data_IF_176015793154
#
_entry.id   IF_176015793154
#
_cell.length_a   1.000
_cell.length_b   1.000
_cell.length_c   1.000
_cell.angle_alpha   90.00
_cell.angle_beta   90.00
_cell.angle_gamma   90.00
#
_symmetry.space_group_name_H-M   'P 1'
#
loop_
_entity.id
_entity.type
_entity.pdbx_description
1 polymer ?
#
# COMPACT_ATOMS: atom_id res chain seq x y z
N UNK A 1 21.97 -13.21 11.60
CA UNK A 1 23.00 -11.88 11.96
C UNK A 1 23.37 -11.27 10.95
N UNK A 2 23.24 -10.40 10.03
CA UNK A 2 23.96 -9.40 8.96
C UNK A 2 25.08 -8.58 10.01
N UNK A 3 25.93 -8.77 9.98
CA UNK A 3 27.15 -8.04 10.55
C UNK A 3 27.24 -6.55 9.71
N UNK A 4 27.22 -5.61 10.52
CA UNK A 4 27.42 -4.41 9.67
C UNK A 4 28.19 -3.49 8.65
N UNK A 5 29.52 -4.32 8.62
CA UNK A 5 30.26 -4.43 7.59
C UNK A 5 29.98 -5.32 6.45
N UNK A 6 29.09 -6.25 6.24
CA UNK A 6 27.78 -6.86 5.07
C UNK A 6 27.03 -6.36 4.32
N UNK A 7 27.06 -5.19 4.58
CA UNK A 7 26.31 -3.70 4.19
C UNK A 7 26.51 -2.94 3.21
N UNK A 8 26.50 -2.91 1.81
CA UNK A 8 27.57 -1.81 0.76
C UNK A 8 27.07 -0.67 0.75
N UNK A 9 25.14 -0.48 0.18
CA UNK A 9 25.02 0.94 -0.13
C UNK A 9 23.81 0.65 0.76
N UNK A 10 23.47 2.55 1.35
CA UNK A 10 22.10 2.69 1.70
C UNK A 10 21.80 3.37 0.80
N UNK A 11 20.14 2.71 0.31
CA UNK A 11 19.34 3.51 -0.38
C UNK A 11 17.87 3.62 -0.41
N UNK A 12 17.17 4.73 -1.34
CA UNK A 12 15.63 4.50 -0.52
C UNK A 12 15.32 3.83 -1.63
N UNK A 13 13.80 3.51 -1.13
CA UNK A 13 13.15 2.54 -1.67
C UNK A 13 11.20 2.62 -1.51
N UNK A 14 10.81 2.10 -2.29
CA UNK A 14 9.41 1.65 -1.56
C UNK A 14 8.79 0.27 -1.37
N UNK A 15 8.20 0.27 -0.40
CA UNK A 15 8.11 -1.21 0.56
C UNK A 15 6.51 -1.27 -0.73
N UNK A 16 6.57 -2.58 -1.50
CA UNK A 16 5.76 -3.06 -2.40
C UNK A 16 4.86 -4.03 -1.47
N UNK A 17 5.26 -5.12 -1.12
CA UNK A 17 4.43 -5.97 -0.12
C UNK A 17 5.37 -5.95 1.23
N UNK A 18 4.51 -6.53 2.25
CA UNK A 18 5.26 -7.72 3.46
C UNK A 18 4.60 -8.89 3.54
N UNK A 19 5.65 -9.93 3.78
CA UNK A 19 5.35 -10.97 3.95
C UNK A 19 6.73 -11.71 5.16
N UNK A 20 5.31 -11.54 6.43
CA UNK A 20 6.16 -11.54 7.88
C UNK A 20 7.15 -11.03 8.14
N UNK A 21 8.44 -11.15 8.22
CA UNK A 21 9.65 -10.57 8.53
C UNK A 21 9.92 -10.31 7.09
N UNK A 22 9.99 -10.61 5.89
CA UNK A 22 10.66 -9.98 4.96
C UNK A 22 9.53 -8.64 4.06
N UNK A 23 9.61 -8.02 3.10
CA UNK A 23 9.30 -7.37 2.69
C UNK A 23 10.28 -7.10 1.09
N UNK A 24 9.11 -6.62 0.70
CA UNK A 24 9.93 -6.85 -1.14
C UNK A 24 10.00 -5.35 -0.89
N UNK A 25 11.11 -4.64 -1.45
CA UNK A 25 11.35 -3.29 -1.84
C UNK A 25 11.57 -3.23 -3.14
N UNK A 26 11.38 -2.48 -3.82
CA UNK A 26 11.68 -1.63 -5.13
C UNK A 26 13.14 -0.34 -4.62
N UNK A 27 14.00 -0.46 -5.70
CA UNK A 27 14.98 0.55 -5.28
C UNK A 27 14.68 1.59 -6.18
N UNK A 28 14.57 2.96 -5.69
CA UNK A 28 13.74 4.06 -6.05
C UNK A 28 14.93 4.43 -7.48
N UNK A 29 16.16 4.07 -7.55
CA UNK A 29 17.06 4.57 -8.29
C UNK A 29 16.99 3.65 -9.76
N UNK A 30 17.00 2.12 -9.07
CA UNK A 30 17.26 1.09 -10.44
C UNK A 30 15.90 0.61 -10.82
N UNK A 31 14.68 0.99 -9.47
CA UNK A 31 13.56 -0.13 -10.65
C UNK A 31 13.20 -1.43 -9.78
N UNK A 32 14.83 -2.28 -9.53
CA UNK A 32 14.95 -3.27 -9.43
C UNK A 32 13.93 -3.58 -7.86
N UNK A 33 13.08 -4.58 -8.38
CA UNK A 33 12.40 -5.11 -6.36
C UNK A 33 13.57 -6.10 -6.14
N UNK A 34 13.93 -6.17 -4.80
CA UNK A 34 14.87 -6.94 -3.83
C UNK A 34 13.57 -7.34 -3.16
N UNK A 35 13.87 -8.38 -2.24
CA UNK A 35 13.81 -8.99 -1.09
C UNK A 35 14.56 -8.67 0.37
N UNK A 36 13.72 -7.72 1.09
CA UNK A 36 14.79 -7.67 2.66
C UNK A 36 14.29 -8.39 3.93
N UNK A 37 15.11 -8.69 5.15
CA UNK A 37 14.96 -8.12 6.23
C UNK A 37 14.17 -6.87 6.66
N UNK A 38 13.39 -7.11 7.89
CA UNK A 38 13.20 -6.28 8.65
C UNK A 38 14.42 -5.90 9.77
N UNK A 39 14.56 -4.28 9.91
CA UNK A 39 15.21 -4.60 11.20
C UNK A 39 14.57 -4.52 12.22
N UNK A 40 15.18 -4.90 13.29
CA UNK A 40 14.48 -5.42 14.70
C UNK A 40 14.18 -3.82 15.10
N UNK A 41 13.15 -3.38 15.66
CA UNK A 41 12.30 -2.04 16.25
C UNK A 41 11.69 -1.71 14.96
N UNK A 42 11.74 -1.99 14.07
CA UNK A 42 10.58 -1.91 12.52
C UNK A 42 9.18 -2.78 12.61
N UNK A 43 8.12 -1.57 13.32
CA UNK A 43 6.92 -2.11 13.89
C UNK A 43 5.95 -2.51 12.96
N UNK A 44 6.21 -1.47 11.95
CA UNK A 44 5.17 -1.63 11.14
C UNK A 44 5.59 -1.21 9.47
N UNK A 45 5.61 -1.48 8.43
CA UNK A 45 5.44 -1.88 7.40
C UNK A 45 4.78 -2.12 6.43
N UNK A 46 3.82 -1.25 5.30
CA UNK A 46 2.89 -1.63 4.82
C UNK A 46 3.25 -0.64 3.43
N UNK A 47 2.01 -1.21 2.33
CA UNK A 47 2.56 -0.83 0.15
C UNK A 47 2.41 0.83 0.52
N UNK A 48 3.54 1.04 0.16
CA UNK A 48 3.91 2.41 -0.02
C UNK A 48 4.28 3.17 1.21
N UNK A 49 4.98 2.84 1.67
CA UNK A 49 5.61 2.94 2.75
C UNK A 49 7.17 3.42 1.66
N UNK A 50 7.89 4.79 2.26
CA UNK A 50 9.18 4.86 1.93
C UNK A 50 10.15 4.49 3.39
N UNK A 51 11.21 3.74 2.01
CA UNK A 51 11.77 3.14 3.49
C UNK A 51 13.56 3.53 2.77
N UNK A 52 14.69 3.52 4.12
CA UNK A 52 15.86 3.43 3.64
C UNK A 52 16.27 1.79 3.91
N UNK A 53 16.86 1.58 3.46
CA UNK A 53 17.17 0.10 3.27
C UNK A 53 18.91 0.07 2.70
N UNK A 54 19.45 -1.30 2.83
CA UNK A 54 20.63 -1.44 2.55
C UNK A 54 20.76 -3.11 1.81
N UNK A 55 21.56 -2.65 0.46
CA UNK A 55 21.78 -4.09 -0.12
C UNK A 55 23.08 -4.95 0.49
N UNK A 56 22.45 -6.20 0.50
CA UNK A 56 23.62 -6.81 1.32
C UNK A 56 24.56 -7.40 0.50
N UNK A 57 25.90 -7.93 0.58
CA UNK A 57 26.87 -8.46 -0.23
C UNK A 57 26.57 -9.48 -0.99
N UNK A 58 25.84 -10.77 -0.25
CA UNK A 58 25.11 -12.00 -0.66
C UNK A 58 23.55 -11.95 -0.88
N UNK A 59 22.99 -12.57 -1.87
CA UNK A 59 21.44 -13.16 -1.52
C UNK A 59 21.62 -14.44 -0.47
N UNK A 60 21.43 -14.62 0.32
CA UNK A 60 20.63 -16.07 0.88
C UNK A 60 19.60 -16.21 1.26
N UNK A 61 19.11 -17.19 0.76
CA UNK A 61 17.24 -17.75 0.69
C UNK A 61 16.62 -16.81 -0.74
N UNK A 62 17.35 -15.88 -1.60
CA UNK A 62 16.67 -14.82 -2.11
C UNK A 62 16.31 -13.95 -1.36
N UNK A 63 17.43 -13.21 -0.39
CA UNK A 63 16.89 -12.29 0.88
C UNK A 63 18.44 -11.27 0.54
N UNK A 64 18.56 -10.27 0.26
CA UNK A 64 19.27 -9.46 -0.83
C UNK A 64 19.67 -8.55 -0.02
N UNK A 65 18.83 -8.33 1.36
CA UNK A 65 18.77 -6.86 1.70
C UNK A 65 18.52 -6.45 2.93
N UNK A 66 18.58 -5.28 3.88
CA UNK A 66 17.57 -5.17 5.02
C UNK A 66 17.24 -3.49 5.13
N UNK A 67 15.96 -3.54 5.80
CA UNK A 67 15.04 -2.53 5.54
C UNK A 67 15.74 -2.24 7.27
N UNK A 68 16.44 -0.50 7.12
CA UNK A 68 16.94 -0.05 8.19
C UNK A 68 15.69 1.09 8.96
N UNK A 69 15.07 1.57 8.29
CA UNK A 69 14.19 2.12 8.65
C UNK A 69 12.90 2.51 8.17
N UNK A 70 11.80 3.09 8.63
CA UNK A 70 10.45 3.65 7.43
C UNK A 70 10.43 5.51 7.46
N UNK A 71 10.25 5.93 6.77
CA UNK A 71 10.38 7.41 6.32
C UNK A 71 8.78 7.70 6.94
N UNK A 72 8.05 8.87 7.18
CA UNK A 72 7.40 9.85 8.00
C UNK A 72 6.52 9.45 6.49
N UNK A 73 4.99 8.75 7.49
CA UNK A 73 4.12 8.32 6.49
C UNK A 73 3.18 10.01 6.18
N UNK A 74 2.84 10.44 5.07
CA UNK A 74 1.88 11.64 4.19
C UNK A 74 0.53 11.04 4.79
N UNK A 75 -0.13 9.69 4.64
CA UNK A 75 -1.20 9.51 4.59
C UNK A 75 -1.00 8.24 4.93
N UNK A 76 -1.99 7.25 6.10
CA UNK A 76 -2.13 6.17 6.57
C UNK A 76 -3.42 5.09 6.26
N UNK A 77 -3.87 4.23 5.20
CA UNK A 77 -5.14 3.70 5.35
C UNK A 77 -4.86 2.59 6.34
N UNK A 78 -5.93 2.56 7.09
CA UNK A 78 -6.21 1.83 8.46
C UNK A 78 -7.27 1.02 8.36
N UNK A 79 -7.27 -0.72 8.64
CA UNK A 79 -8.81 -1.67 8.63
C UNK A 79 -8.78 -1.74 9.92
N UNK A 80 -10.08 -1.17 10.80
CA UNK A 80 -10.69 -1.89 12.14
C UNK A 80 -10.35 -3.53 11.75
N UNK A 81 -9.86 -3.83 12.80
CA UNK A 81 -9.58 -5.94 13.14
C UNK A 81 -10.09 -5.69 14.62
N UNK A 82 -11.26 -6.71 14.00
CA UNK A 82 -12.38 -6.71 15.74
C UNK A 82 -11.71 -7.32 16.74
N UNK A 83 -10.26 -7.86 17.06
CA UNK A 83 -9.52 -8.42 18.12
C UNK A 83 -8.41 -7.24 18.13
N UNK A 84 -7.45 -6.87 17.26
CA UNK A 84 -6.07 -6.80 17.43
C UNK A 84 -6.47 -4.72 16.67
N UNK A 85 -7.67 -4.06 16.80
CA UNK A 85 -7.29 -2.79 16.59
C UNK A 85 -7.04 -2.25 15.46
N UNK A 86 -6.38 -0.84 15.08
CA UNK A 86 -6.52 -0.76 13.91
C UNK A 86 -5.44 -1.24 13.04
N UNK A 87 -4.99 -1.76 12.27
CA UNK A 87 -4.39 -2.38 11.32
C UNK A 87 -4.26 -1.18 10.26
N UNK A 88 -2.69 -0.55 10.17
CA UNK A 88 -2.31 -0.29 8.88
C UNK A 88 -2.70 -1.27 7.72
N UNK A 89 -2.96 -0.93 6.41
CA UNK A 89 -2.88 -1.53 5.13
C UNK A 89 -1.99 -1.34 3.93
N UNK A 90 -2.14 0.61 4.07
CA UNK A 90 -1.28 1.06 3.37
C UNK A 90 -0.77 2.23 3.68
N UNK A 91 0.28 2.83 3.21
CA UNK A 91 0.66 3.93 3.42
C UNK A 91 1.07 5.28 2.08
N UNK A 92 1.25 6.38 2.55
CA UNK A 92 1.37 7.46 1.49
C UNK A 92 0.71 7.36 -0.06
N UNK A 93 -0.85 7.18 0.18
CA UNK A 93 -1.72 7.63 -0.80
C UNK A 93 -1.70 8.97 -1.00
N UNK A 94 -2.37 9.33 -2.15
CA UNK A 94 -2.43 10.71 -2.71
C UNK A 94 -4.03 10.75 -3.27
N UNK A 95 -4.13 9.56 -3.94
CA UNK A 95 -5.86 9.48 -4.43
C UNK A 95 -6.40 8.01 -3.95
N UNK A 96 -7.38 8.22 -3.73
CA UNK A 96 -8.43 6.79 -3.68
C UNK A 96 -9.87 6.82 -4.42
N UNK A 97 -9.33 5.37 -5.36
CA UNK A 97 -10.16 5.05 -6.48
C UNK A 97 -11.47 4.01 -6.06
N UNK A 98 -12.32 4.99 -6.00
CA UNK A 98 -13.58 4.11 -5.49
C UNK A 98 -14.29 3.69 -6.24
N UNK A 99 -14.62 2.40 -6.82
CA UNK A 99 -15.18 1.59 -7.89
C UNK A 99 -16.24 1.04 -7.50
N UNK A 100 -17.32 1.21 -8.16
CA UNK A 100 -18.80 0.62 -8.09
C UNK A 100 -19.29 0.11 -9.14
N UNK A 101 -20.23 -0.85 -9.44
CA UNK A 101 -20.36 -1.18 -10.53
C UNK A 101 -22.27 -1.29 -10.49
N UNK A 102 -22.98 -1.36 -11.67
CA UNK A 102 -24.21 -0.85 -11.70
C UNK A 102 -24.77 -2.81 -11.09
N UNK A 103 -24.42 -4.07 -11.15
CA UNK A 103 -24.63 -5.05 -11.05
C UNK A 103 -23.71 -5.29 -10.50
N UNK A 104 -23.83 -6.44 -9.15
CA UNK A 104 -25.05 -6.94 -8.88
C UNK A 104 -25.97 -5.78 -8.17
N UNK A 105 -25.82 -4.82 -7.27
CA UNK A 105 -26.51 -3.06 -7.05
C UNK A 105 -25.68 -2.48 -6.92
N UNK A 106 -25.77 -1.32 -7.23
CA UNK A 106 -25.04 0.29 -6.93
C UNK A 106 -25.42 0.37 -5.40
N UNK A 107 -24.75 0.11 -4.32
CA UNK A 107 -24.81 0.66 -3.13
C UNK A 107 -24.35 1.98 -2.97
N UNK A 108 -25.04 3.01 -2.81
CA UNK A 108 -24.71 4.49 -2.36
C UNK A 108 -24.02 4.48 -1.08
N UNK A 109 -24.76 3.58 -0.17
CA UNK A 109 -24.35 3.56 1.49
C UNK A 109 -22.86 3.47 1.54
N UNK A 110 -22.23 2.70 0.41
CA UNK A 110 -20.76 2.27 0.56
C UNK A 110 -20.21 3.16 -0.28
N UNK A 111 -20.49 3.72 -1.34
CA UNK A 111 -19.60 5.08 -1.50
C UNK A 111 -19.67 5.83 -0.26
N UNK A 112 -20.76 6.62 0.11
CA UNK A 112 -20.82 7.63 1.00
C UNK A 112 -19.75 7.42 2.17
N UNK A 113 -19.36 6.35 2.81
CA UNK A 113 -18.83 5.79 3.41
C UNK A 113 -17.23 5.76 3.15
N UNK A 114 -17.04 5.57 2.02
CA UNK A 114 -15.79 5.65 1.57
C UNK A 114 -15.34 7.44 1.00
N UNK A 115 -15.92 8.13 0.96
CA UNK A 115 -16.10 9.28 0.74
C UNK A 115 -15.88 10.26 2.14
N UNK A 116 -16.27 9.51 3.02
CA UNK A 116 -16.46 10.37 4.61
C UNK A 116 -14.82 9.38 4.89
N UNK A 117 -14.52 8.35 4.48
CA UNK A 117 -12.64 7.95 5.00
C UNK A 117 -12.22 8.50 4.39
N UNK A 118 -12.26 9.22 2.96
CA UNK A 118 -11.02 9.49 2.08
C UNK A 118 -11.08 11.15 2.74
N UNK A 119 -11.73 12.09 3.19
CA UNK A 119 -12.29 13.06 4.23
C UNK A 119 -11.31 13.08 5.03
N UNK A 120 -11.42 12.21 5.50
CA UNK A 120 -10.99 12.00 6.55
C UNK A 120 -9.37 12.21 7.03
N UNK A 121 -8.88 10.68 5.96
CA UNK A 121 -7.48 10.75 5.73
C UNK A 121 -6.72 11.67 4.56
N UNK A 122 -7.15 12.87 4.41
CA UNK A 122 -7.20 13.66 3.42
C UNK A 122 -6.23 13.17 2.15
N UNK A 123 -7.16 12.02 1.40
CA UNK A 123 -6.68 11.96 0.07
C UNK A 123 -7.65 12.00 -0.52
N UNK A 124 -7.81 12.45 -1.71
CA UNK A 124 -8.74 12.85 -2.98
C UNK A 124 -8.99 11.46 -3.49
N UNK A 125 -10.85 11.17 -3.24
CA UNK A 125 -12.06 10.84 -4.10
C UNK A 125 -11.50 10.69 -5.62
N UNK A 126 -12.09 9.52 -6.29
CA UNK A 126 -12.49 9.64 -7.39
C UNK A 126 -13.39 8.25 -7.67
N UNK A 127 -14.73 8.69 -7.65
CA UNK A 127 -15.44 8.00 -7.94
C UNK A 127 -15.74 7.24 -9.22
N UNK A 128 -15.27 5.82 -9.56
CA UNK A 128 -15.78 5.36 -10.64
C UNK A 128 -16.71 4.28 -11.06
N UNK A 129 -17.66 4.59 -11.85
CA UNK A 129 -18.58 3.49 -12.27
C UNK A 129 -18.38 2.17 -13.17
N UNK A 130 -17.97 1.36 -13.05
CA UNK A 130 -18.17 0.17 -13.74
C UNK A 130 -19.25 -0.71 -14.41
N UNK A 131 -19.03 -1.68 -15.26
CA UNK A 131 -19.85 -2.26 -15.92
C UNK A 131 -21.12 -1.61 -16.47
N UNK A 132 -20.85 -0.38 -16.93
CA UNK A 132 -22.23 0.48 -17.36
C UNK A 132 -22.37 0.10 -19.25
N UNK A 133 -21.66 -0.80 -19.43
CA UNK A 133 -21.78 -1.67 -20.70
C UNK A 133 -23.28 -2.50 -20.46
N UNK A 134 -23.59 -2.93 -19.35
CA UNK A 134 -24.65 -3.68 -18.74
C UNK A 134 -25.74 -3.24 -18.20
N UNK A 135 -26.15 -1.74 -18.66
CA UNK A 135 -27.17 -0.99 -18.87
C UNK A 135 -27.81 -1.20 -19.97
N UNK A 136 -29.51 -1.49 -19.91
CA UNK A 136 -30.08 -1.47 -20.96
C UNK A 136 -30.35 0.00 -21.67
N UNK A 137 -30.50 0.13 -22.72
CA UNK A 137 -30.59 1.65 -22.87
C UNK A 137 -32.06 2.46 -22.39
N UNK A 138 -33.27 2.09 -22.10
CA UNK A 138 -33.90 2.69 -21.20
C UNK A 138 -33.70 3.20 -19.73
N UNK A 139 -32.84 2.04 -18.76
CA UNK A 139 -32.33 2.53 -17.55
C UNK A 139 -30.98 3.55 -17.18
N UNK A 140 -30.39 3.57 -18.58
CA UNK A 140 -29.39 5.25 -18.72
C UNK A 140 -29.65 6.09 -17.97
N UNK A 141 -31.35 6.70 -18.40
CA UNK A 141 -31.75 8.09 -18.12
C UNK A 141 -32.03 8.39 -16.77
N UNK A 142 -31.87 7.17 -15.69
CA UNK A 142 -32.02 7.05 -14.15
C UNK A 142 -30.54 7.04 -13.94
N UNK A 143 -29.46 7.24 -14.56
CA UNK A 143 -28.03 7.79 -14.43
C UNK A 143 -27.42 8.89 -14.59
N UNK A 144 -28.20 9.53 -15.88
CA UNK A 144 -27.52 11.20 -16.57
C UNK A 144 -28.24 12.32 -15.61
#
# INVERSE_FOLDING_TARGET
>A
LWYKHMLFRTAQGLGITRSGQHADIEDLETGEVQRCNLRRGIESLVSGDRVLWREGLESMAGISGVVEAVEPRTSMLTRPDYYDGLKPVAANIDQMVIVSSVLPELSLNIIDRYLVAAETLNIAPLLVLNKVDLLEADDRAMYE
#
